data_IF_754754625912
#
_entry.id   IF_754754625912
#
_cell.length_a   1.000
_cell.length_b   1.000
_cell.length_c   1.000
_cell.angle_alpha   90.00
_cell.angle_beta   90.00
_cell.angle_gamma   90.00
#
_symmetry.space_group_name_H-M   'P 1'
#
loop_
_entity.id
_entity.type
_entity.pdbx_description
1 polymer ?
#
# COMPACT_ATOMS: atom_id res chain seq x y z
N UNK A 1 -15.96 30.75 1.43
CA UNK A 1 -16.60 31.22 0.09
C UNK A 1 -17.48 30.11 -0.57
N UNK A 2 -18.66 29.45 -0.78
CA UNK A 2 -19.21 28.66 -0.74
C UNK A 2 -20.26 29.14 -2.65
N UNK A 3 -19.06 28.87 -3.55
CA UNK A 3 -19.59 28.68 -5.08
C UNK A 3 -21.11 27.90 -5.07
N UNK A 4 -22.40 28.69 -4.67
CA UNK A 4 -23.07 28.14 -5.43
C UNK A 4 -23.13 28.48 -6.91
N UNK A 5 -23.01 28.16 -7.72
CA UNK A 5 -23.23 27.66 -9.08
C UNK A 5 -24.73 27.42 -9.66
N UNK A 6 -25.49 28.45 -10.20
CA UNK A 6 -26.89 27.68 -10.83
C UNK A 6 -26.60 26.95 -11.59
N UNK A 7 -26.98 25.77 -11.83
CA UNK A 7 -26.82 24.34 -12.62
C UNK A 7 -28.16 24.92 -13.78
N UNK A 8 -27.99 25.07 -14.89
CA UNK A 8 -29.02 25.66 -15.74
C UNK A 8 -29.10 24.25 -16.93
N UNK A 9 -30.19 23.65 -16.47
CA UNK A 9 -29.98 22.27 -17.25
C UNK A 9 -31.01 22.55 -18.61
N UNK A 10 -30.60 22.93 -19.97
CA UNK A 10 -31.13 22.87 -21.00
C UNK A 10 -31.78 21.71 -22.15
N UNK A 11 -32.68 20.85 -21.64
CA UNK A 11 -32.76 19.33 -21.98
C UNK A 11 -33.49 19.83 -23.30
N UNK A 12 -32.53 19.71 -24.54
CA UNK A 12 -33.21 20.11 -26.29
C UNK A 12 -34.03 18.48 -26.78
N UNK A 13 -34.83 18.60 -26.09
CA UNK A 13 -36.00 17.32 -26.36
C UNK A 13 -36.77 17.80 -27.95
N UNK A 14 -35.64 17.19 -28.87
CA UNK A 14 -36.14 17.32 -30.51
C UNK A 14 -36.47 15.90 -30.34
N UNK A 15 -37.96 15.97 -30.16
CA UNK A 15 -38.86 14.06 -30.14
C UNK A 15 -39.79 14.51 -31.38
N UNK A 16 -39.24 13.98 -32.88
CA UNK A 16 -40.15 13.39 -33.84
C UNK A 16 -41.39 14.50 -34.58
N UNK A 17 -40.92 15.82 -35.21
CA UNK A 17 -41.52 16.26 -36.04
C UNK A 17 -40.40 17.25 -36.81
N UNK A 18 -40.37 16.91 -38.19
CA UNK A 18 -39.93 17.67 -39.24
C UNK A 18 -38.69 16.73 -39.63
N UNK A 19 -39.16 16.13 -41.29
CA UNK A 19 -37.85 15.79 -42.06
C UNK A 19 -37.51 16.66 -43.14
N UNK A 20 -37.68 18.26 -43.02
CA UNK A 20 -37.14 19.59 -43.46
C UNK A 20 -35.89 19.69 -43.16
N UNK A 21 -34.37 19.72 -44.02
CA UNK A 21 -33.41 19.72 -43.33
C UNK A 21 -32.73 21.48 -43.26
N UNK A 22 -33.53 22.27 -43.64
CA UNK A 22 -33.86 23.47 -43.54
C UNK A 22 -33.77 24.05 -41.74
N UNK A 23 -34.85 23.06 -41.48
CA UNK A 23 -35.49 22.66 -39.29
C UNK A 23 -33.72 22.71 -38.70
N UNK A 24 -33.10 21.76 -39.57
CA UNK A 24 -32.07 21.21 -38.64
C UNK A 24 -30.87 22.33 -38.39
N UNK A 25 -30.76 23.43 -39.40
CA UNK A 25 -29.98 24.44 -39.33
C UNK A 25 -30.16 25.47 -38.61
N UNK A 26 -31.69 25.91 -38.49
CA UNK A 26 -32.45 26.64 -37.91
C UNK A 26 -32.30 26.11 -36.66
N UNK A 27 -31.96 25.05 -36.16
CA UNK A 27 -32.01 24.37 -34.95
C UNK A 27 -30.75 24.63 -33.68
N UNK A 28 -29.37 24.35 -35.01
CA UNK A 28 -28.12 24.20 -34.50
C UNK A 28 -28.23 25.99 -34.06
N UNK A 29 -28.24 27.15 -34.95
CA UNK A 29 -28.04 28.11 -34.77
C UNK A 29 -28.83 28.75 -33.58
N UNK A 30 -29.86 28.34 -33.37
CA UNK A 30 -31.14 28.77 -32.43
C UNK A 30 -29.84 27.97 -31.08
N UNK A 31 -29.60 26.74 -30.93
CA UNK A 31 -29.01 26.04 -29.90
C UNK A 31 -27.42 26.87 -29.09
N UNK A 32 -26.80 26.99 -30.37
CA UNK A 32 -25.65 28.17 -30.55
C UNK A 32 -25.55 29.44 -29.57
N UNK A 33 -26.55 29.89 -30.44
CA UNK A 33 -27.20 31.37 -29.86
C UNK A 33 -27.62 31.74 -28.14
N UNK A 34 -28.57 30.09 -27.79
CA UNK A 34 -28.54 30.35 -26.42
C UNK A 34 -27.41 29.53 -25.82
N UNK A 35 -26.63 29.08 -25.83
CA UNK A 35 -25.52 28.41 -24.91
C UNK A 35 -24.68 29.71 -25.20
N UNK A 36 -24.40 30.17 -26.20
CA UNK A 36 -23.52 31.88 -25.90
C UNK A 36 -24.15 32.80 -25.01
N UNK A 37 -25.66 33.20 -25.35
CA UNK A 37 -25.92 33.95 -24.51
C UNK A 37 -26.16 33.27 -22.91
N UNK A 38 -26.17 32.12 -22.63
CA UNK A 38 -25.75 31.78 -21.42
C UNK A 38 -24.68 31.97 -20.56
N UNK A 39 -23.64 31.44 -21.48
CA UNK A 39 -22.48 31.46 -21.36
C UNK A 39 -21.72 33.10 -21.35
N UNK A 40 -22.59 34.24 -21.56
CA UNK A 40 -22.28 35.57 -21.68
C UNK A 40 -22.50 36.20 -20.41
N UNK A 41 -24.05 35.61 -20.01
CA UNK A 41 -24.99 36.00 -18.68
C UNK A 41 -24.76 35.55 -17.48
N UNK A 42 -23.77 34.97 -17.21
CA UNK A 42 -23.45 34.00 -16.22
C UNK A 42 -21.99 34.08 -15.60
N UNK A 43 -21.30 34.34 -15.40
CA UNK A 43 -20.23 34.95 -14.86
C UNK A 43 -19.49 33.50 -13.86
N UNK A 44 -19.01 32.63 -14.69
CA UNK A 44 -18.31 30.86 -13.91
C UNK A 44 -18.26 30.41 -15.04
N UNK A 45 -17.95 29.04 -14.58
CA UNK A 45 -18.36 27.63 -15.68
C UNK A 45 -19.43 27.28 -15.55
N UNK A 46 -20.35 27.25 -16.93
CA UNK A 46 -21.10 27.23 -17.45
C UNK A 46 -21.48 25.31 -17.93
N UNK A 47 -22.31 24.43 -17.16
CA UNK A 47 -21.84 23.14 -17.44
C UNK A 47 -23.20 22.92 -18.09
N UNK A 48 -23.18 22.60 -19.78
CA UNK A 48 -24.09 22.19 -20.67
C UNK A 48 -24.25 20.90 -20.58
N UNK A 49 -25.74 19.88 -20.73
CA UNK A 49 -25.38 18.60 -21.22
C UNK A 49 -26.25 18.31 -22.42
N UNK A 50 -25.82 17.88 -23.53
CA UNK A 50 -26.62 18.38 -24.25
C UNK A 50 -27.31 16.26 -24.72
N UNK A 51 -28.49 16.25 -24.95
CA UNK A 51 -28.68 14.31 -24.94
C UNK A 51 -29.27 14.61 -26.40
N UNK A 52 -28.66 13.50 -27.22
CA UNK A 52 -29.18 13.61 -28.52
C UNK A 52 -30.24 11.86 -28.21
N UNK A 53 -31.16 12.19 -28.68
CA UNK A 53 -32.14 10.86 -28.61
C UNK A 53 -31.98 9.86 -29.67
N UNK A 54 -31.40 10.38 -30.89
CA UNK A 54 -31.25 9.69 -32.02
C UNK A 54 -30.21 8.35 -32.03
N UNK A 55 -31.97 7.24 -32.77
CA UNK A 55 -31.03 5.52 -32.44
C UNK A 55 -30.21 4.81 -33.60
N UNK A 56 -30.08 5.56 -34.21
CA UNK A 56 -29.36 5.00 -35.54
C UNK A 56 -27.82 5.66 -35.68
N UNK A 57 -28.15 6.77 -35.41
CA UNK A 57 -26.80 7.39 -35.78
C UNK A 57 -26.48 8.46 -34.66
N UNK A 58 -25.75 8.56 -33.08
CA UNK A 58 -26.21 8.93 -31.82
C UNK A 58 -24.81 9.72 -32.43
N UNK A 59 -25.38 11.28 -32.01
CA UNK A 59 -24.22 12.41 -32.21
C UNK A 59 -24.33 12.40 -33.41
N UNK A 60 -24.29 12.58 -34.39
CA UNK A 60 -23.76 12.71 -36.09
C UNK A 60 -24.39 13.48 -37.08
N UNK A 61 -25.43 14.36 -36.08
CA UNK A 61 -25.94 14.94 -36.77
C UNK A 61 -26.32 16.58 -36.71
N UNK A 62 -27.04 16.42 -35.55
CA UNK A 62 -27.27 18.01 -34.39
C UNK A 62 -26.30 18.50 -34.12
N UNK A 63 -25.66 17.55 -33.08
CA UNK A 63 -24.77 17.17 -31.71
C UNK A 63 -23.15 17.41 -32.82
N UNK A 64 -23.35 16.68 -33.71
CA UNK A 64 -22.10 16.76 -34.68
C UNK A 64 -21.59 18.02 -35.55
N UNK A 65 -22.69 18.70 -35.72
CA UNK A 65 -22.78 19.93 -36.22
C UNK A 65 -22.72 20.83 -35.38
N UNK A 66 -23.45 21.30 -33.89
CA UNK A 66 -23.02 21.85 -33.06
C UNK A 66 -21.93 21.27 -32.79
N UNK A 67 -21.01 20.54 -32.28
CA UNK A 67 -19.81 20.73 -31.65
C UNK A 67 -18.42 20.95 -32.72
N UNK A 68 -19.47 20.63 -34.17
CA UNK A 68 -17.57 21.46 -35.03
C UNK A 68 -18.01 23.17 -35.22
N UNK A 69 -19.21 23.49 -34.42
CA UNK A 69 -19.45 24.88 -34.97
C UNK A 69 -18.44 25.45 -34.26
N UNK A 70 -17.67 26.73 -34.69
CA UNK A 70 -16.34 27.36 -35.33
C UNK A 70 -17.34 28.77 -33.74
N UNK A 71 -18.24 28.71 -33.51
CA UNK A 71 -18.74 29.66 -32.68
C UNK A 71 -18.87 29.31 -31.08
N UNK A 72 -18.70 27.74 -30.84
CA UNK A 72 -18.38 27.28 -29.54
C UNK A 72 -16.73 27.04 -29.99
N UNK A 73 -15.89 27.19 -30.07
CA UNK A 73 -14.45 27.10 -29.98
C UNK A 73 -14.04 27.04 -28.77
N UNK A 74 -14.80 28.29 -27.58
CA UNK A 74 -14.09 28.29 -26.36
C UNK A 74 -14.69 27.77 -25.29
N UNK A 75 -15.44 26.62 -25.85
CA UNK A 75 -16.00 25.59 -24.67
C UNK A 75 -15.09 24.74 -24.62
N UNK A 76 -14.52 23.92 -23.64
CA UNK A 76 -13.83 23.12 -23.79
C UNK A 76 -14.99 21.70 -23.26
N UNK A 77 -14.65 20.93 -24.14
CA UNK A 77 -15.99 19.44 -24.88
C UNK A 77 -14.65 18.33 -24.04
N UNK A 78 -13.58 18.27 -23.81
CA UNK A 78 -12.62 17.01 -23.27
C UNK A 78 -12.93 16.99 -21.99
N UNK A 79 -13.47 15.96 -21.03
CA UNK A 79 -13.20 15.74 -19.66
C UNK A 79 -11.86 15.44 -19.89
N UNK A 80 -10.74 15.94 -18.95
CA UNK A 80 -9.31 15.60 -18.94
C UNK A 80 -9.53 14.53 -18.07
N UNK A 81 -9.77 14.40 -17.07
CA UNK A 81 -10.18 13.33 -16.06
C UNK A 81 -10.28 11.87 -16.61
N UNK A 82 -11.43 11.73 -17.25
CA UNK A 82 -12.05 10.16 -17.98
C UNK A 82 -10.91 10.16 -18.68
N UNK A 83 -10.84 10.85 -20.02
CA UNK A 83 -9.46 10.76 -20.48
C UNK A 83 -8.11 10.09 -19.51
N UNK A 84 -7.87 10.47 -18.69
CA UNK A 84 -6.52 10.10 -17.87
C UNK A 84 -6.68 8.89 -16.95
N UNK A 85 -7.92 8.68 -16.67
CA UNK A 85 -7.84 7.93 -15.15
C UNK A 85 -8.45 6.45 -16.52
N UNK A 86 -9.18 6.19 -17.07
CA UNK A 86 -9.59 5.17 -17.69
C UNK A 86 -9.02 5.08 -18.99
N UNK A 87 -8.14 6.04 -19.42
CA UNK A 87 -7.50 5.84 -21.05
C UNK A 87 -8.96 5.72 -22.18
N UNK A 88 -9.90 6.33 -21.65
CA UNK A 88 -11.15 6.42 -22.85
C UNK A 88 -11.04 7.73 -23.67
N UNK A 89 -10.61 7.26 -24.76
CA UNK A 89 -10.57 8.81 -25.92
C UNK A 89 -11.98 9.33 -26.48
N UNK A 90 -13.05 10.30 -25.65
CA UNK A 90 -14.34 10.05 -26.10
C UNK A 90 -14.03 10.88 -27.41
N UNK A 91 -13.11 11.88 -27.89
CA UNK A 91 -13.09 12.78 -28.77
C UNK A 91 -11.81 12.52 -29.44
N UNK A 92 -12.12 12.53 -30.87
CA UNK A 92 -10.80 12.65 -31.87
C UNK A 92 -9.54 13.77 -31.27
N UNK A 93 -8.75 13.37 -30.66
CA UNK A 93 -7.25 14.34 -29.80
C UNK A 93 -7.24 14.85 -31.06
N UNK A 94 -6.79 14.44 -32.86
CA UNK A 94 -6.55 15.44 -33.92
C UNK A 94 -7.49 17.17 -33.64
N UNK A 95 -8.67 16.32 -33.20
CA UNK A 95 -9.53 17.94 -33.66
C UNK A 95 -9.17 19.10 -32.61
N UNK A 96 -8.76 18.77 -31.54
CA UNK A 96 -8.73 19.10 -30.58
C UNK A 96 -7.86 20.70 -30.77
N UNK A 97 -7.91 21.68 -29.82
CA UNK A 97 -7.29 23.08 -29.90
C UNK A 97 -5.94 22.69 -29.41
N UNK A 98 -5.03 23.62 -29.81
CA UNK A 98 -3.78 23.06 -29.52
C UNK A 98 -3.41 23.42 -28.01
N UNK A 99 -4.23 24.38 -27.56
CA UNK A 99 -4.08 24.75 -26.07
C UNK A 99 -4.79 23.35 -24.85
N UNK A 100 -5.87 22.94 -25.56
CA UNK A 100 -6.04 21.85 -25.06
C UNK A 100 -5.03 20.63 -24.54
N UNK A 101 -4.79 20.23 -26.23
CA UNK A 101 -3.99 18.81 -26.07
C UNK A 101 -2.34 19.72 -25.61
N UNK A 102 -2.05 20.40 -25.28
CA UNK A 102 -0.70 20.86 -24.07
C UNK A 102 -0.94 20.65 -22.84
N UNK A 103 -2.49 21.28 -22.54
CA UNK A 103 -2.75 20.79 -21.16
C UNK A 103 -3.13 19.41 -20.97
N UNK A 104 -3.66 18.45 -21.98
CA UNK A 104 -3.53 16.97 -21.54
C UNK A 104 -2.61 16.36 -22.02
N UNK A 105 -1.47 17.22 -22.33
CA UNK A 105 -0.47 15.92 -22.83
C UNK A 105 0.21 16.54 -21.59
N UNK A 106 0.16 17.69 -20.85
CA UNK A 106 0.72 18.13 -19.27
C UNK A 106 0.17 17.29 -17.91
N UNK A 107 -1.19 17.23 -18.09
CA UNK A 107 -1.33 16.52 -17.45
C UNK A 107 -1.13 14.62 -17.61
N UNK A 108 -0.89 14.27 -19.04
CA UNK A 108 -0.95 12.85 -19.24
C UNK A 108 0.56 12.45 -18.32
N UNK A 109 1.46 13.13 -18.74
CA UNK A 109 3.25 13.45 -17.98
C UNK A 109 3.20 13.34 -16.88
N UNK A 110 2.40 14.31 -16.23
CA UNK A 110 2.38 14.40 -14.67
C UNK A 110 1.81 12.94 -13.68
N UNK A 111 0.59 12.78 -14.66
CA UNK A 111 0.06 11.74 -13.72
C UNK A 111 0.92 10.19 -14.42
N UNK A 112 1.63 10.08 -15.41
CA UNK A 112 2.35 9.08 -15.40
C UNK A 112 4.06 9.19 -14.55
N UNK A 113 4.24 10.26 -14.36
CA UNK A 113 5.29 10.49 -13.50
C UNK A 113 5.19 10.40 -12.05
N UNK A 114 3.68 10.95 -11.70
CA UNK A 114 3.37 10.21 -10.58
C UNK A 114 2.69 8.92 -9.95
N UNK A 115 2.23 7.87 -10.85
CA UNK A 115 1.95 6.67 -11.36
C UNK A 115 3.48 5.78 -10.85
N UNK A 116 4.27 5.82 -12.11
CA UNK A 116 5.62 5.55 -11.81
C UNK A 116 6.74 6.03 -10.59
N UNK A 117 6.32 7.42 -9.77
CA UNK A 117 6.74 7.11 -8.51
C UNK A 117 6.47 6.53 -7.66
N UNK A 118 4.61 6.30 -7.53
CA UNK A 118 4.19 5.13 -6.65
C UNK A 118 4.33 4.02 -6.75
N UNK A 119 4.16 3.50 -7.98
CA UNK A 119 4.92 1.88 -8.15
C UNK A 119 6.05 1.36 -7.76
N UNK A 120 7.22 2.47 -8.07
CA UNK A 120 8.21 2.20 -7.45
C UNK A 120 8.33 2.36 -5.61
N UNK A 121 7.98 3.36 -5.34
CA UNK A 121 7.55 3.20 -3.80
C UNK A 121 6.20 1.98 -3.26
N UNK A 122 5.42 1.70 -3.85
CA UNK A 122 4.93 0.34 -3.61
C UNK A 122 5.85 -0.75 -3.50
N UNK A 123 6.63 -1.40 -4.97
CA UNK A 123 7.50 -2.06 -4.86
C UNK A 123 8.68 -2.13 -3.46
N UNK A 124 8.89 -1.09 -3.61
CA UNK A 124 9.73 -0.98 -2.23
C UNK A 124 9.19 -1.17 -0.90
N UNK A 125 8.56 -0.80 -0.47
CA UNK A 125 7.38 -1.44 0.56
C UNK A 125 7.27 -3.01 1.08
N UNK A 126 6.76 -3.46 -0.67
CA UNK A 126 6.63 -4.71 -0.87
C UNK A 126 7.89 -5.83 -0.92
N UNK A 127 9.03 -5.15 -1.14
CA UNK A 127 10.37 -5.92 -0.85
C UNK A 127 11.01 -6.00 0.16
N UNK A 128 10.65 -4.57 1.12
CA UNK A 128 11.30 -4.01 2.56
C UNK A 128 9.93 -3.92 3.43
N UNK A 129 9.47 -4.90 3.92
CA UNK A 129 8.11 -4.66 5.04
C UNK A 129 8.99 -3.62 5.78
N UNK A 130 8.69 -2.23 6.69
CA UNK A 130 9.09 -1.82 7.25
C UNK A 130 9.21 -2.34 8.64
N UNK A 131 9.99 -2.65 9.06
CA UNK A 131 10.31 -3.34 10.82
C UNK A 131 9.21 -2.50 11.41
N UNK A 132 8.17 -2.75 12.51
CA UNK A 132 8.03 -1.91 13.47
C UNK A 132 9.45 -1.46 13.86
N UNK A 133 8.72 -0.41 14.71
CA UNK A 133 9.37 0.93 15.34
C UNK A 133 10.63 -0.16 16.34
N UNK A 134 11.97 -0.50 16.20
CA UNK A 134 13.01 -1.38 16.45
C UNK A 134 13.36 0.00 18.11
N UNK A 135 12.65 -0.75 19.14
CA UNK A 135 13.40 -0.44 20.43
C UNK A 135 15.09 -0.52 20.11
N UNK A 136 15.56 0.87 20.31
CA UNK A 136 17.08 0.95 20.24
C UNK A 136 17.18 1.01 21.48
N UNK A 137 16.86 2.21 22.38
CA UNK A 137 17.65 2.38 24.00
C UNK A 137 16.67 1.61 25.21
N UNK A 138 17.46 1.90 26.09
CA UNK A 138 16.96 0.77 27.51
C UNK A 138 15.47 1.89 28.03
N UNK A 139 15.53 3.18 27.74
CA UNK A 139 14.28 4.06 28.31
C UNK A 139 13.50 3.69 27.28
N UNK A 140 12.99 3.51 25.91
CA UNK A 140 12.28 3.20 25.17
C UNK A 140 11.77 1.43 25.75
N UNK A 141 12.39 1.23 25.79
CA UNK A 141 12.13 -0.75 26.38
C UNK A 141 11.13 0.01 27.61
N UNK A 142 12.09 0.66 28.62
CA UNK A 142 11.23 0.44 29.88
C UNK A 142 9.57 1.30 29.93
N UNK A 143 9.82 2.29 28.91
CA UNK A 143 8.57 2.92 28.51
C UNK A 143 7.67 2.37 27.38
N UNK A 144 8.51 0.96 26.67
CA UNK A 144 7.58 -0.02 26.26
C UNK A 144 6.88 -0.73 27.09
N UNK A 145 6.83 -1.20 28.11
CA UNK A 145 6.43 -1.88 29.24
C UNK A 145 6.55 -3.62 29.03
N UNK A 146 7.75 -3.59 28.62
CA UNK A 146 7.93 -4.90 27.89
C UNK A 146 8.53 -5.56 29.17
N UNK A 147 8.07 -6.52 29.44
CA UNK A 147 8.85 -7.33 30.28
C UNK A 147 10.54 -7.75 29.94
N UNK A 148 11.26 -7.36 30.97
CA UNK A 148 12.33 -8.23 30.58
C UNK A 148 13.14 -9.33 31.89
N UNK A 149 13.28 -10.20 31.18
CA UNK A 149 13.89 -11.08 31.81
C UNK A 149 15.05 -11.41 32.08
N UNK A 150 15.76 -11.66 33.04
CA UNK A 150 17.30 -11.87 34.01
C UNK A 150 17.32 -12.83 34.73
N UNK A 151 18.66 -13.22 34.67
CA UNK A 151 18.61 -14.71 35.54
C UNK A 151 19.49 -13.69 36.61
N UNK A 152 18.84 -13.81 38.03
CA UNK A 152 19.55 -12.97 39.19
C UNK A 152 20.42 -13.37 39.55
N UNK A 153 20.84 -14.88 39.70
CA UNK A 153 22.04 -15.71 40.05
C UNK A 153 23.60 -15.26 39.62
N UNK A 154 22.82 -15.04 38.01
CA UNK A 154 24.42 -14.31 36.96
C UNK A 154 24.56 -12.87 37.42
N UNK A 155 23.62 -12.08 37.88
CA UNK A 155 23.59 -10.52 37.69
C UNK A 155 24.53 -9.88 39.05
N UNK A 156 24.82 -10.63 39.88
CA UNK A 156 24.87 -10.35 41.87
C UNK A 156 25.66 -9.12 41.60
N UNK A 157 25.91 -8.35 40.47
CA UNK A 157 26.97 -7.04 40.71
C UNK A 157 26.44 -5.79 39.50
N UNK A 158 25.38 -6.23 38.82
CA UNK A 158 24.86 -5.38 37.88
C UNK A 158 23.48 -4.13 38.63
N UNK A 159 23.93 -3.20 38.36
CA UNK A 159 23.00 -1.79 38.77
C UNK A 159 21.86 -1.95 37.87
N UNK A 160 20.72 -2.54 38.01
CA UNK A 160 19.40 -2.79 37.77
C UNK A 160 18.23 -1.51 38.05
N UNK A 161 18.53 -0.60 38.53
CA UNK A 161 17.87 0.77 38.64
C UNK A 161 17.22 1.12 37.50
N UNK A 162 17.73 1.11 36.17
CA UNK A 162 16.89 1.30 34.99
C UNK A 162 15.81 1.01 34.68
N UNK A 163 15.66 -0.90 35.02
CA UNK A 163 14.45 -1.42 35.11
C UNK A 163 13.66 -1.66 36.00
N UNK A 164 13.54 -0.71 37.32
CA UNK A 164 12.75 -0.97 37.69
C UNK A 164 11.11 -1.30 37.62
N UNK A 165 10.33 -2.33 38.21
CA UNK A 165 9.36 -2.48 37.84
C UNK A 165 9.11 -3.52 36.20
N UNK A 166 10.32 -3.41 35.52
CA UNK A 166 9.79 -4.43 34.81
C UNK A 166 10.61 -5.62 34.34
N UNK A 167 11.37 -5.73 35.41
CA UNK A 167 12.33 -7.21 35.10
C UNK A 167 11.30 -7.86 35.94
N UNK A 168 12.06 -9.25 35.41
CA UNK A 168 11.13 -10.28 35.88
C UNK A 168 12.45 -11.83 35.93
N UNK A 169 12.41 -12.38 37.56
CA UNK A 169 13.62 -13.26 37.60
C UNK A 169 13.10 -14.08 36.49
N UNK A 170 13.64 -14.89 35.89
CA UNK A 170 13.73 -16.03 35.00
C UNK A 170 14.89 -17.35 34.87
N UNK A 171 14.99 -18.07 35.12
CA UNK A 171 16.18 -19.15 34.92
C UNK A 171 16.08 -19.53 33.24
N UNK A 172 15.52 -19.40 32.37
CA UNK A 172 15.28 -19.24 30.60
C UNK A 172 16.54 -19.10 30.10
N UNK A 173 16.56 -20.32 29.51
CA UNK A 173 18.10 -20.01 28.65
C UNK A 173 18.48 -19.39 27.29
N UNK A 174 19.06 -18.74 26.91
CA UNK A 174 18.84 -17.75 25.76
C UNK A 174 18.67 -18.59 24.81
N UNK A 175 18.24 -19.95 24.39
CA UNK A 175 18.33 -20.67 23.65
C UNK A 175 16.34 -20.90 23.53
N UNK A 176 15.50 -20.49 24.61
CA UNK A 176 14.25 -20.59 24.88
C UNK A 176 13.64 -19.35 25.20
N UNK A 177 13.86 -18.21 24.80
CA UNK A 177 13.39 -16.76 24.14
C UNK A 177 11.60 -17.04 23.41
N UNK A 178 10.83 -16.50 24.16
CA UNK A 178 9.25 -16.45 23.97
C UNK A 178 8.82 -15.58 22.60
N UNK A 179 9.72 -14.88 22.24
CA UNK A 179 9.42 -13.46 21.28
C UNK A 179 8.35 -12.38 21.64
N UNK A 180 8.41 -12.31 23.34
CA UNK A 180 7.61 -11.23 23.89
C UNK A 180 8.24 -10.44 24.47
N UNK A 181 9.00 -11.19 24.99
CA UNK A 181 9.86 -10.45 26.62
C UNK A 181 11.34 -9.79 25.88
N UNK A 182 11.88 -9.15 26.15
CA UNK A 182 13.00 -8.94 26.14
C UNK A 182 14.34 -9.82 27.61
N UNK A 183 15.24 -9.92 26.93
CA UNK A 183 16.32 -10.57 27.55
C UNK A 183 17.81 -10.50 27.50
N UNK A 184 17.89 -10.36 29.27
CA UNK A 184 19.57 -9.58 29.42
C UNK A 184 20.74 -10.16 29.24
N UNK A 185 21.51 -10.83 28.51
CA UNK A 185 22.61 -11.53 27.89
C UNK A 185 23.51 -10.50 27.02
N UNK A 186 25.17 -11.26 27.64
CA UNK A 186 26.20 -10.38 26.93
C UNK A 186 26.26 -9.96 25.48
N UNK A 187 26.33 -9.13 24.83
CA UNK A 187 26.70 -8.93 23.54
C UNK A 187 26.93 -9.89 22.86
N UNK A 188 28.52 -10.62 23.06
CA UNK A 188 29.20 -12.05 22.32
C UNK A 188 28.06 -12.95 22.27
N UNK A 189 27.47 -13.33 23.41
CA UNK A 189 26.48 -14.46 23.39
C UNK A 189 24.84 -13.66 22.31
N UNK A 190 24.30 -12.55 22.57
CA UNK A 190 23.45 -12.37 21.39
C UNK A 190 23.89 -12.45 20.31
N UNK A 191 24.99 -11.93 19.64
CA UNK A 191 25.36 -11.48 18.25
C UNK A 191 25.54 -13.17 17.69
N UNK A 192 25.90 -14.45 18.62
CA UNK A 192 26.29 -15.83 18.26
C UNK A 192 25.15 -16.07 18.36
N UNK A 193 23.56 -16.04 19.31
CA UNK A 193 22.68 -16.97 19.33
C UNK A 193 21.78 -16.43 18.31
N UNK A 194 21.22 -14.99 18.26
CA UNK A 194 20.59 -14.72 17.40
C UNK A 194 20.26 -15.14 15.87
N UNK A 195 21.75 -15.48 15.47
CA UNK A 195 21.10 -15.55 13.76
C UNK A 195 21.16 -16.71 13.60
N UNK A 196 21.33 -17.53 14.84
CA UNK A 196 21.41 -19.12 14.79
C UNK A 196 19.77 -19.33 15.30
N UNK A 197 19.46 -19.33 16.47
CA UNK A 197 18.23 -19.83 16.96
C UNK A 197 16.49 -18.65 16.64
N UNK A 198 17.04 -17.34 16.25
CA UNK A 198 15.67 -16.31 15.92
C UNK A 198 15.93 -15.88 14.95
N UNK A 199 16.39 -15.73 13.78
CA UNK A 199 16.27 -15.43 12.26
C UNK A 199 14.84 -16.18 11.83
N UNK A 200 14.12 -15.28 11.87
CA UNK A 200 12.87 -15.41 10.59
C UNK A 200 13.45 -15.29 9.06
N UNK A 201 13.03 -16.16 9.04
CA UNK A 201 13.35 -16.74 7.51
C UNK A 201 12.26 -15.94 6.22
N UNK A 202 10.99 -16.20 6.56
CA UNK A 202 9.71 -15.26 5.92
C UNK A 202 10.03 -14.06 5.73
N UNK A 203 10.69 -13.10 7.13
CA UNK A 203 10.49 -11.59 6.99
C UNK A 203 12.16 -11.39 6.64
N UNK A 204 13.33 -12.96 6.63
CA UNK A 204 14.68 -12.14 6.01
C UNK A 204 15.49 -11.61 7.29
N UNK A 205 15.12 -11.36 8.45
CA UNK A 205 15.50 -10.68 9.97
C UNK A 205 15.29 -11.41 10.97
N UNK A 206 15.98 -10.77 12.24
CA UNK A 206 16.30 -11.25 13.31
C UNK A 206 14.81 -11.17 14.06
N UNK A 207 14.35 -12.04 14.82
CA UNK A 207 13.20 -11.84 15.70
C UNK A 207 13.83 -10.51 16.80
N UNK A 208 14.80 -10.84 17.46
CA UNK A 208 15.56 -10.08 18.35
C UNK A 208 16.32 -9.09 17.79
N UNK A 209 16.62 -7.81 18.44
CA UNK A 209 17.38 -6.84 18.21
C UNK A 209 18.37 -6.82 19.11
N UNK A 210 19.78 -6.52 18.88
CA UNK A 210 20.65 -6.14 20.16
C UNK A 210 20.25 -4.82 20.24
N UNK A 211 20.07 -4.10 21.50
CA UNK A 211 20.23 -2.81 21.68
C UNK A 211 21.14 -2.05 22.04
N UNK A 212 21.54 -0.87 21.57
CA UNK A 212 23.06 -0.35 21.21
C UNK A 212 23.08 0.08 22.57
N UNK A 213 22.20 0.53 23.55
CA UNK A 213 22.57 0.84 24.54
C UNK A 213 22.66 -0.51 25.91
N UNK A 214 24.38 -0.10 26.64
CA UNK A 214 24.57 -1.40 27.51
C UNK A 214 24.74 -1.27 29.18
N UNK A 215 24.50 -2.05 29.99
CA UNK A 215 24.24 -1.57 31.70
C UNK A 215 26.07 -1.00 32.03
N UNK A 216 26.71 -2.00 31.29
CA UNK A 216 28.34 -2.36 31.70
C UNK A 216 28.80 -2.50 30.41
N UNK A 217 30.22 -2.87 30.76
CA UNK A 217 31.10 -4.07 30.01
C UNK A 217 31.57 -4.97 31.04
N UNK A 218 31.18 -6.08 30.58
CA UNK A 218 32.20 -7.53 31.13
C UNK A 218 33.00 -7.61 30.50
N UNK A 219 34.12 -7.82 31.36
CA UNK A 219 35.64 -8.52 30.71
C UNK A 219 35.46 -9.83 30.82
N UNK A 220 35.50 -10.42 29.77
CA UNK A 220 35.88 -12.11 30.21
C UNK A 220 37.28 -12.19 30.94
N UNK A 221 37.40 -12.94 32.08
CA UNK A 221 38.58 -13.26 32.26
C UNK A 221 38.97 -14.47 33.02
N UNK A 222 40.03 -15.14 32.71
CA UNK A 222 40.13 -16.63 33.23
C UNK A 222 40.78 -16.42 34.75
N UNK A 223 39.69 -17.51 35.02
CA UNK A 223 39.68 -17.48 36.30
C UNK A 223 41.25 -18.66 37.06
N UNK A 224 42.11 -18.33 37.49
CA UNK A 224 43.07 -18.96 37.83
C UNK A 224 43.30 -18.97 39.48
N UNK A 225 43.42 -20.00 40.16
CA UNK A 225 44.42 -20.00 41.59
C UNK A 225 45.27 -18.57 41.46
N UNK A 226 45.05 -18.26 42.79
CA UNK A 226 45.76 -17.44 43.59
C UNK A 226 47.40 -17.96 43.74
N UNK A 227 47.71 -18.68 43.69
CA UNK A 227 49.09 -19.36 43.16
C UNK A 227 49.38 -20.30 42.21
N UNK A 228 48.83 -20.20 41.44
CA UNK A 228 48.96 -20.84 39.84
C UNK A 228 50.21 -20.17 39.42
N UNK A 229 51.54 -20.83 39.14
CA UNK A 229 52.88 -20.51 38.47
C UNK A 229 52.60 -20.24 37.03
N UNK A 230 51.73 -20.69 36.34
CA UNK A 230 51.41 -20.76 34.90
C UNK A 230 50.76 -19.27 34.43
N UNK A 231 50.05 -18.37 35.93
CA UNK A 231 49.19 -17.56 35.90
C UNK A 231 50.07 -16.02 34.68
N UNK A 232 51.32 -16.26 35.53
CA UNK A 232 52.03 -14.64 34.89
C UNK A 232 51.85 -15.49 33.16
N UNK A 233 52.66 -16.33 32.85
CA UNK A 233 52.57 -17.18 31.42
C UNK A 233 51.31 -16.76 30.57
N UNK A 234 49.82 -16.93 31.45
CA UNK A 234 48.98 -17.47 30.37
C UNK A 234 48.32 -15.35 30.59
N UNK A 235 48.57 -14.63 30.84
CA UNK A 235 48.52 -13.28 30.90
C UNK A 235 49.41 -12.42 30.36
N UNK A 236 50.62 -13.15 29.70
CA UNK A 236 51.51 -12.41 29.11
C UNK A 236 50.92 -13.14 27.10
N UNK A 237 50.54 -14.68 27.46
CA UNK A 237 50.28 -15.11 26.47
C UNK A 237 49.03 -14.88 25.94
N UNK A 238 47.86 -13.92 26.65
CA UNK A 238 46.66 -13.70 26.54
C UNK A 238 46.62 -12.47 25.51
N UNK A 239 47.76 -11.00 26.71
CA UNK A 239 48.46 -9.59 25.58
C UNK A 239 48.76 -10.41 24.54
N UNK A 240 49.36 -11.09 24.34
CA UNK A 240 49.60 -11.32 22.36
C UNK A 240 49.12 -12.13 21.94
N UNK A 241 47.89 -12.58 22.12
CA UNK A 241 46.99 -13.16 21.40
C UNK A 241 45.77 -12.04 21.23
N UNK A 242 45.42 -11.22 21.86
CA UNK A 242 44.62 -10.00 21.80
C UNK A 242 45.48 -8.72 21.44
N UNK A 243 46.79 -8.28 21.10
CA UNK A 243 47.10 -7.73 20.19
C UNK A 243 47.59 -7.90 19.44
N UNK A 244 48.45 -9.10 18.72
CA UNK A 244 48.23 -10.26 17.78
C UNK A 244 46.93 -10.12 16.90
N UNK A 245 45.82 -9.84 17.37
CA UNK A 245 44.38 -9.75 16.57
C UNK A 245 43.83 -10.82 16.35
N UNK A 246 44.57 -12.00 17.18
CA UNK A 246 44.32 -13.73 16.94
C UNK A 246 43.33 -13.64 17.56
N UNK A 247 42.61 -13.03 18.93
CA UNK A 247 40.86 -12.99 19.69
C UNK A 247 40.09 -13.19 18.79
N UNK A 248 40.02 -11.49 18.26
CA UNK A 248 39.36 -10.94 17.00
C UNK A 248 39.21 -12.16 16.03
N UNK A 249 39.98 -12.63 15.13
CA UNK A 249 40.25 -13.66 14.09
C UNK A 249 39.57 -14.76 14.46
N UNK A 250 39.59 -15.69 15.26
CA UNK A 250 38.92 -16.74 16.05
C UNK A 250 37.56 -16.47 16.50
N UNK A 251 37.47 -15.43 16.71
CA UNK A 251 36.02 -15.13 17.30
C UNK A 251 34.96 -15.35 16.24
N UNK A 252 35.06 -14.07 15.44
CA UNK A 252 35.10 -13.64 13.51
C UNK A 252 35.20 -15.10 12.91
N UNK A 253 35.76 -16.09 13.23
CA UNK A 253 35.80 -17.26 12.15
C UNK A 253 34.63 -17.86 12.19
N UNK A 254 34.81 -18.51 13.94
CA UNK A 254 33.73 -19.36 14.69
C UNK A 254 32.34 -18.94 14.36
N UNK A 255 32.08 -17.15 14.55
CA UNK A 255 30.84 -16.75 13.99
C UNK A 255 30.47 -17.05 12.45
N UNK A 256 31.60 -16.76 11.60
CA UNK A 256 30.65 -17.31 9.89
C UNK A 256 30.63 -18.49 10.08
N UNK A 257 31.44 -19.70 10.91
CA UNK A 257 31.49 -20.92 10.82
C UNK A 257 30.20 -21.34 11.50
N UNK A 258 29.91 -20.81 12.40
CA UNK A 258 28.65 -20.96 12.98
C UNK A 258 26.99 -20.92 11.96
N UNK A 259 27.16 -19.48 11.47
CA UNK A 259 26.58 -19.64 10.38
C UNK A 259 26.25 -20.08 8.95
N UNK A 260 27.84 -21.12 8.47
CA UNK A 260 27.24 -21.66 7.38
C UNK A 260 26.99 -23.08 7.91
N UNK A 261 27.42 -23.67 9.14
CA UNK A 261 26.86 -24.74 9.47
C UNK A 261 25.42 -24.79 9.53
N UNK A 262 24.92 -23.94 9.44
CA UNK A 262 23.54 -23.67 9.87
C UNK A 262 22.38 -23.55 9.04
N UNK A 263 23.70 -22.79 7.53
CA UNK A 263 23.19 -22.50 5.97
C UNK A 263 22.81 -24.11 5.07
N UNK A 264 24.18 -24.59 6.41
CA UNK A 264 24.35 -26.10 5.25
C UNK A 264 22.99 -26.85 5.56
N UNK A 265 22.47 -27.37 6.98
CA UNK A 265 21.59 -27.94 7.49
C UNK A 265 19.95 -27.23 7.27
N UNK A 266 20.03 -26.35 6.53
CA UNK A 266 18.58 -25.80 6.63
C UNK A 266 18.14 -25.90 4.83
N UNK A 267 16.75 -26.28 4.75
CA UNK A 267 16.01 -26.73 3.71
C UNK A 267 16.24 -25.66 2.97
N UNK A 268 17.15 -25.44 1.55
CA UNK A 268 16.47 -24.16 0.64
C UNK A 268 15.23 -24.06 -0.07
N UNK A 269 14.54 -23.67 1.00
CA UNK A 269 13.03 -23.49 0.72
C UNK A 269 12.89 -22.36 0.01
N UNK A 270 12.39 -22.84 -1.35
CA UNK A 270 12.79 -22.03 -2.39
C UNK A 270 11.92 -20.65 -2.22
N UNK A 271 12.62 -19.37 -3.14
CA UNK A 271 11.63 -18.17 -2.57
C UNK A 271 10.79 -18.27 -2.12
N UNK A 272 10.06 -18.48 -1.58
CA UNK A 272 8.38 -18.08 -1.43
C UNK A 272 7.91 -16.71 -1.89
N UNK A 273 7.40 -17.06 -2.94
CA UNK A 273 6.91 -15.47 -3.87
C UNK A 273 6.30 -14.67 -2.79
N UNK A 274 7.10 -13.62 -2.31
CA UNK A 274 6.82 -12.40 -1.33
C UNK A 274 5.74 -11.58 -1.35
N UNK A 275 4.23 -12.07 -1.33
CA UNK A 275 3.19 -10.98 -0.71
C UNK A 275 2.16 -12.30 -0.27
N UNK A 276 1.84 -11.93 0.61
CA UNK A 276 0.25 -13.02 0.86
C UNK A 276 -0.59 -12.19 0.72
N UNK A 277 -2.26 -12.96 0.16
CA UNK A 277 -3.08 -12.58 0.30
C UNK A 277 -3.43 -11.42 1.08
N UNK A 278 -3.02 -11.45 2.32
CA UNK A 278 -3.59 -10.35 3.52
C UNK A 278 -2.40 -9.52 3.43
N UNK A 279 -1.71 -9.21 2.63
CA UNK A 279 -0.87 -7.96 2.13
C UNK A 279 -1.78 -6.89 1.01
N UNK A 280 -2.48 -7.48 0.47
CA UNK A 280 -3.19 -7.25 -0.88
C UNK A 280 -4.94 -7.03 -0.13
N UNK A 281 -5.44 -7.15 1.24
CA UNK A 281 -6.19 -6.98 1.86
C UNK A 281 -6.77 -4.93 2.10
N UNK A 282 -5.93 -4.54 1.52
CA UNK A 282 -6.30 -2.89 1.90
C UNK A 282 -7.00 -2.46 0.34
N UNK A 283 -6.59 -3.00 -0.94
CA UNK A 283 -7.02 -3.03 -1.92
C UNK A 283 -8.19 -3.40 -2.22
N UNK A 284 -8.72 -4.69 -1.53
CA UNK A 284 -9.74 -5.78 -1.71
C UNK A 284 -10.81 -4.49 -0.93
N UNK A 285 -10.86 -3.85 0.76
CA UNK A 285 -11.31 -3.29 1.27
C UNK A 285 -11.95 -2.16 0.37
N UNK A 286 -10.62 -1.40 -0.06
CA UNK A 286 -11.09 0.38 -0.93
C UNK A 286 -11.98 -0.49 -2.06
N UNK A 287 -11.37 -1.56 -3.17
CA UNK A 287 -12.74 -1.88 -4.33
C UNK A 287 -14.38 -2.53 -3.53
N UNK A 288 -14.04 -2.99 -2.24
CA UNK A 288 -15.38 -3.30 -1.76
C UNK A 288 -16.48 -1.75 -1.38
N UNK A 289 -15.92 -1.38 -0.49
CA UNK A 289 -16.01 -0.07 0.01
C UNK A 289 -17.17 1.15 -1.47
N UNK A 290 -16.08 0.76 -2.30
CA UNK A 290 -16.31 2.11 -3.64
C UNK A 290 -17.76 0.97 -4.45
N UNK A 291 -17.57 -0.19 -4.82
CA UNK A 291 -18.77 -1.21 -5.10
C UNK A 291 -20.33 -0.70 -3.98
N UNK A 292 -19.77 -1.09 -2.86
CA UNK A 292 -21.21 -0.58 -2.11
C UNK A 292 -21.18 0.73 -2.50
N UNK A 293 -20.35 1.87 -2.24
CA UNK A 293 -21.12 3.58 -2.04
C UNK A 293 -21.42 3.28 -3.69
N UNK A 294 -21.29 3.06 -4.50
CA UNK A 294 -21.92 3.35 -5.92
C UNK A 294 -22.91 2.45 -5.97
N UNK A 295 -23.30 0.92 -5.57
CA UNK A 295 -24.48 0.26 -5.11
C UNK A 295 -25.63 1.29 -4.78
N UNK A 296 -24.81 1.40 -3.49
CA UNK A 296 -26.22 2.66 -3.13
C UNK A 296 -26.76 3.57 -3.62
N UNK A 297 -25.50 4.75 -4.20
CA UNK A 297 -26.06 6.13 -4.95
C UNK A 297 -27.15 5.55 -6.02
N UNK A 298 -26.55 4.11 -6.89
CA UNK A 298 -27.51 3.52 -7.52
C UNK A 298 -29.26 3.08 -7.23
N UNK A 299 -29.27 2.55 -5.83
CA UNK A 299 -30.33 1.99 -5.17
C UNK A 299 -31.02 3.39 -4.96
N UNK A 300 -30.33 4.51 -4.36
CA UNK A 300 -31.15 5.39 -4.08
C UNK A 300 -32.02 6.12 -5.00
N UNK A 301 -31.03 6.59 -6.33
CA UNK A 301 -31.30 6.91 -7.40
C UNK A 301 -33.13 6.26 -8.19
N UNK A 302 -32.54 5.07 -7.86
CA UNK A 302 -33.62 3.80 -8.33
C UNK A 302 -35.22 4.05 -7.82
N UNK A 303 -34.72 4.46 -6.17
CA UNK A 303 -35.95 4.46 -5.25
C UNK A 303 -36.53 5.94 -5.64
N UNK A 304 -35.92 6.91 -5.76
CA UNK A 304 -36.10 8.28 -6.41
C UNK A 304 -37.42 8.16 -7.50
N UNK A 305 -36.61 7.81 -8.27
CA UNK A 305 -37.05 7.08 -9.75
C UNK A 305 -38.27 6.76 -9.44
N UNK A 306 -38.57 5.85 -9.07
CA UNK A 306 -40.20 5.40 -8.75
C UNK A 306 -40.68 5.92 -8.04
N UNK A 307 -40.38 6.41 -6.39
CA UNK A 307 -41.15 7.02 -5.90
C UNK A 307 -41.87 8.73 -6.83
N UNK A 308 -41.23 8.80 -7.51
CA UNK A 308 -41.78 9.78 -9.07
C UNK A 308 -43.26 9.27 -9.30
N UNK A 309 -44.10 8.99 -8.79
CA UNK A 309 -45.26 8.97 -9.33
C UNK A 309 -45.48 10.20 -10.47
N UNK A 310 -46.78 9.95 -11.16
CA UNK A 310 -46.61 11.15 -12.48
C UNK A 310 -47.13 12.59 -12.12
N UNK A 311 -46.58 12.99 -11.11
CA UNK A 311 -46.60 14.97 -10.94
C UNK A 311 -45.88 15.43 -11.47
N UNK A 312 -46.67 15.76 -12.78
CA UNK A 312 -46.83 16.79 -14.06
C UNK A 312 -45.06 17.34 -14.76
N UNK A 313 -45.21 17.51 -15.86
CA UNK A 313 -44.13 17.28 -16.66
C UNK A 313 -42.73 18.18 -16.47
N UNK A 314 -42.79 19.20 -15.56
CA UNK A 314 -41.63 20.11 -15.31
C UNK A 314 -40.39 19.29 -14.61
N UNK A 315 -40.12 18.50 -14.17
CA UNK A 315 -39.47 17.41 -12.62
C UNK A 315 -38.57 16.32 -13.93
N UNK A 316 -38.90 16.53 -14.72
CA UNK A 316 -37.70 15.53 -15.54
C UNK A 316 -36.28 15.65 -15.89
N UNK A 317 -35.94 16.95 -15.58
CA UNK A 317 -34.74 17.65 -16.00
C UNK A 317 -33.45 17.17 -14.76
N UNK A 318 -33.73 16.80 -13.78
CA UNK A 318 -32.54 16.64 -12.54
C UNK A 318 -31.75 14.95 -12.35
N UNK A 319 -32.87 14.09 -13.26
CA UNK A 319 -32.76 13.09 -13.11
C UNK A 319 -31.27 12.40 -14.32
N UNK A 320 -31.34 13.08 -15.20
CA UNK A 320 -30.26 12.54 -16.22
C UNK A 320 -29.25 12.89 -15.78
N UNK A 321 -28.20 13.96 -15.41
CA UNK A 321 -27.42 13.91 -15.07
C UNK A 321 -26.47 12.64 -14.10
N UNK A 322 -27.17 12.60 -12.55
CA UNK A 322 -26.77 11.63 -12.25
C UNK A 322 -26.89 10.19 -12.43
N UNK A 323 -27.66 9.89 -13.39
CA UNK A 323 -27.41 8.20 -14.24
C UNK A 323 -26.62 8.45 -14.87
N UNK A 324 -25.52 9.39 -15.74
CA UNK A 324 -24.30 9.64 -16.45
C UNK A 324 -22.88 9.50 -15.60
N UNK A 325 -23.08 10.21 -14.31
CA UNK A 325 -21.97 10.23 -13.56
C UNK A 325 -21.62 9.04 -12.89
N UNK A 326 -22.78 7.89 -12.86
CA UNK A 326 -23.60 6.43 -12.33
C UNK A 326 -22.43 5.65 -13.27
N UNK A 327 -23.13 5.87 -14.88
CA UNK A 327 -23.19 5.04 -15.68
C UNK A 327 -21.40 4.97 -15.86
N UNK A 328 -20.61 6.52 -15.96
CA UNK A 328 -19.18 6.91 -15.84
C UNK A 328 -18.61 5.98 -15.01
N UNK A 329 -19.05 5.98 -13.54
CA UNK A 329 -18.16 4.93 -12.40
C UNK A 329 -18.32 3.71 -12.40
N UNK A 330 -19.61 3.35 -12.96
CA UNK A 330 -19.45 1.54 -13.40
C UNK A 330 -18.56 1.10 -14.78
N UNK A 331 -18.56 2.01 -15.36
CA UNK A 331 -17.70 1.59 -16.47
C UNK A 331 -16.20 2.10 -16.40
N UNK A 332 -15.91 2.95 -15.16
CA UNK A 332 -14.58 2.96 -14.69
C UNK A 332 -14.23 1.89 -14.10
N UNK A 333 -15.40 1.52 -12.98
CA UNK A 333 -15.59 0.48 -11.89
C UNK A 333 -15.20 -0.98 -12.69
N UNK A 334 -15.62 -1.35 -13.61
CA UNK A 334 -15.81 -2.05 -15.11
C UNK A 334 -14.64 -2.19 -15.83
N UNK A 335 -14.29 -1.35 -16.58
CA UNK A 335 -12.56 -0.82 -16.53
C UNK A 335 -11.60 -1.42 -16.27
N UNK A 336 -11.61 -1.00 -14.87
CA UNK A 336 -10.59 -1.38 -13.53
C UNK A 336 -10.82 -2.79 -13.28
N UNK A 337 -11.94 -3.38 -13.49
CA UNK A 337 -12.14 -4.61 -13.25
C UNK A 337 -11.62 -5.90 -14.14
N UNK A 338 -12.07 -5.32 -15.75
CA UNK A 338 -11.34 -5.95 -17.15
C UNK A 338 -9.79 -6.05 -17.18
N UNK A 339 -9.22 -5.03 -16.60
CA UNK A 339 -7.89 -4.94 -16.72
C UNK A 339 -7.11 -5.37 -15.30
N UNK A 340 -7.96 -5.95 -14.46
CA UNK A 340 -7.27 -6.32 -13.60
C UNK A 340 -7.60 -8.16 -13.24
N UNK A 341 -8.60 -8.39 -14.07
CA UNK A 341 -9.03 -9.98 -14.44
C UNK A 341 -8.47 -10.32 -15.69
N UNK A 342 -7.81 -9.71 -16.38
CA UNK A 342 -6.97 -9.56 -17.48
C UNK A 342 -5.55 -10.22 -17.06
N UNK A 343 -5.10 -9.59 -15.87
CA UNK A 343 -3.99 -10.23 -15.03
C UNK A 343 -4.49 -11.54 -14.76
N UNK A 344 -3.59 -12.62 -15.64
CA UNK A 344 -3.96 -14.11 -14.97
C UNK A 344 -3.20 -14.57 -13.98
N UNK A 345 -4.08 -14.32 -12.73
CA UNK A 345 -2.99 -15.08 -11.51
C UNK A 345 -4.41 -15.38 -10.81
N UNK A 346 -4.42 -16.95 -10.83
CA UNK A 346 -4.89 -17.72 -10.42
C UNK A 346 -6.36 -18.40 -10.09
N UNK A 347 -6.60 -19.82 -10.78
CA UNK A 347 -7.48 -20.97 -10.46
C UNK A 347 -6.99 -21.71 -9.55
N UNK A 348 -5.95 -21.36 -8.55
CA UNK A 348 -5.48 -22.88 -7.99
C UNK A 348 -5.60 -22.70 -6.49
N UNK A 349 -5.92 -21.70 -5.72
CA UNK A 349 -5.71 -21.89 -4.38
C UNK A 349 -6.57 -22.27 -3.49
N UNK A 350 -7.70 -22.99 -4.31
CA UNK A 350 -9.12 -23.33 -3.50
C UNK A 350 -8.58 -25.03 -2.95
N UNK A 351 -7.68 -25.23 -2.82
CA UNK A 351 -7.08 -26.86 -2.23
C UNK A 351 -6.36 -26.73 -1.30
N UNK A 352 -6.42 -26.14 0.30
CA UNK A 352 -5.73 -26.44 1.40
C UNK A 352 -5.32 -26.62 2.56
N UNK A 353 -6.75 -27.76 2.37
CA UNK A 353 -7.03 -27.84 4.31
C UNK A 353 -6.26 -28.95 4.54
N UNK A 354 -4.95 -29.08 5.08
CA UNK A 354 -4.16 -29.82 5.88
C UNK A 354 -3.47 -29.41 6.90
N UNK A 355 -3.66 -29.85 7.92
CA UNK A 355 -3.55 -29.41 9.54
C UNK A 355 -1.87 -30.00 9.49
N UNK A 356 -0.85 -28.70 9.69
CA UNK A 356 0.47 -28.62 10.02
C UNK A 356 0.90 -29.07 11.26
N UNK A 357 1.49 -30.51 11.04
CA UNK A 357 1.55 -31.29 12.51
C UNK A 357 2.86 -30.24 12.91
N UNK A 358 2.26 -29.40 13.91
CA UNK A 358 3.28 -29.59 15.76
C UNK A 358 4.01 -30.99 16.09
N UNK A 359 4.70 -31.38 15.16
CA UNK A 359 5.39 -32.56 15.83
C UNK A 359 7.10 -33.27 14.96
N UNK A 360 7.88 -31.82 15.79
CA UNK A 360 9.30 -32.28 15.14
C UNK A 360 10.78 -31.24 16.40
N UNK A 361 9.69 -30.63 17.46
CA UNK A 361 10.49 -30.04 18.22
C UNK A 361 11.94 -31.26 19.50
N UNK A 362 11.25 -32.52 19.47
CA UNK A 362 11.63 -33.44 21.11
C UNK A 362 12.60 -34.54 20.12
N UNK A 363 13.05 -33.82 18.85
CA UNK A 363 14.21 -34.97 18.71
C UNK A 363 15.22 -34.18 18.89
N UNK A 364 15.48 -33.08 18.44
CA UNK A 364 17.04 -31.82 18.60
C UNK A 364 17.34 -31.89 20.27
N UNK A 365 16.88 -31.87 21.19
CA UNK A 365 17.07 -32.40 22.49
C UNK A 365 17.45 -33.32 23.16
N UNK A 366 17.67 -34.89 22.40
CA UNK A 366 18.18 -35.89 23.20
C UNK A 366 19.68 -36.20 22.44
N UNK A 367 19.87 -35.06 21.16
CA UNK A 367 21.67 -35.40 20.71
C UNK A 367 22.40 -34.46 21.07
N UNK A 368 21.84 -33.27 22.05
CA UNK A 368 22.41 -32.54 23.22
C UNK A 368 23.28 -33.05 24.21
N UNK A 369 23.00 -34.11 24.70
CA UNK A 369 23.18 -34.90 26.32
C UNK A 369 24.18 -36.24 26.63
N UNK A 370 24.97 -35.83 24.95
CA UNK A 370 26.70 -37.13 24.41
C UNK A 370 27.78 -36.14 24.89
#
# INVERSE_FOLDING_TARGET
MAFNAPFSLLVLAARLLVSSGDYIAELTSYTESVILQLALSQPGTFECVLFDMHKQHPFEVVLGDLMRSPKLGHVVKNDPTLLLICGLERFNLHKANRWEKLILLSLIIFFFLVTNAYETKIISLMSSKPSFRTIQTIEELVTSGTPTKADFKKLIQMDLSPFKGTVVNSSDKLVSMDGVSAYLATRTKSKLYLPIFYFDYNLQRNTYVILDDHLGMLIGAFLTSNHNPLQEMLEWSERAFFEGGLLNFYTAHFQLESVHAMQKFRPRTAAKLMLTIDDLLPAWLSLAVGTVASGLLFCGELLIGRCKKPLSAARRKIVGVYCEALLSCYLVARAFWAKFSSFDFIPEIFNKNRPVQRRQRTKFDEHIKM
#
